data_IF_003362747594
#
_entry.id   IF_003362747594
#
_cell.length_a   1.000
_cell.length_b   1.000
_cell.length_c   1.000
_cell.angle_alpha   90.00
_cell.angle_beta   90.00
_cell.angle_gamma   90.00
#
_symmetry.space_group_name_H-M   'P 1'
#
loop_
_entity.id
_entity.type
_entity.pdbx_description
1 polymer ?
#
# COMPACT_ATOMS: atom_id res chain seq x y z
N UNK A 1 -4.09 50.56 -18.54
CA UNK A 1 -3.27 49.79 -17.29
C UNK A 1 -4.05 48.45 -16.69
N UNK A 2 -3.06 47.45 -16.74
CA UNK A 2 -3.38 46.16 -16.64
C UNK A 2 -4.23 45.55 -15.51
N UNK A 3 -4.83 44.84 -15.40
CA UNK A 3 -5.97 43.86 -14.29
C UNK A 3 -4.78 43.40 -13.44
N UNK A 4 -5.01 43.01 -11.85
CA UNK A 4 -5.07 42.02 -11.24
C UNK A 4 -6.17 40.97 -11.59
N UNK A 5 -6.15 40.14 -12.32
CA UNK A 5 -5.81 38.55 -12.22
C UNK A 5 -6.26 37.92 -10.82
N UNK A 6 -7.65 36.94 -11.19
CA UNK A 6 -8.64 36.06 -10.47
C UNK A 6 -7.51 35.22 -10.10
N UNK A 7 -7.43 34.61 -8.62
CA UNK A 7 -6.74 33.48 -7.88
C UNK A 7 -8.08 33.19 -7.74
N UNK A 8 -8.73 31.90 -8.47
CA UNK A 8 -9.54 31.27 -8.35
C UNK A 8 -9.23 30.03 -7.47
N UNK A 9 -8.30 30.25 -5.83
CA UNK A 9 -8.19 28.98 -5.25
C UNK A 9 -9.37 27.80 -4.82
N UNK A 10 -9.25 26.48 -5.79
CA UNK A 10 -9.31 25.73 -5.74
C UNK A 10 -9.34 25.05 -4.16
N UNK A 11 -9.99 25.28 -3.31
CA UNK A 11 -10.43 24.69 -2.13
C UNK A 11 -10.51 23.05 -2.61
N UNK A 12 -9.54 22.48 -2.88
CA UNK A 12 -9.73 21.08 -2.92
C UNK A 12 -10.11 20.49 -1.59
N UNK A 13 -11.01 20.20 -1.48
CA UNK A 13 -11.70 19.69 0.08
C UNK A 13 -10.74 18.84 0.33
N UNK A 14 -9.72 18.69 1.00
CA UNK A 14 -9.00 17.40 1.31
C UNK A 14 -9.67 16.22 1.78
N UNK A 15 -9.64 14.93 1.31
CA UNK A 15 -10.20 13.65 1.31
C UNK A 15 -9.29 13.18 2.55
N UNK A 16 -10.27 12.20 3.46
CA UNK A 16 -9.64 11.66 4.69
C UNK A 16 -10.25 10.33 4.61
N UNK A 17 -9.42 9.48 4.44
CA UNK A 17 -9.83 7.79 5.01
C UNK A 17 -11.35 8.07 6.37
N UNK A 18 -12.61 7.59 6.14
CA UNK A 18 -13.01 6.87 6.60
C UNK A 18 -12.58 6.57 7.70
N UNK A 19 -11.58 5.41 7.72
CA UNK A 19 -11.46 4.37 8.37
C UNK A 19 -9.91 4.93 9.16
N UNK A 20 -9.26 5.56 8.79
CA UNK A 20 -7.80 6.15 8.97
C UNK A 20 -7.80 7.80 8.96
N UNK A 21 -8.85 8.46 10.15
CA UNK A 21 -8.91 9.91 10.14
C UNK A 21 -8.31 10.11 11.39
N UNK A 22 -8.50 11.32 11.62
CA UNK A 22 -7.88 11.93 12.89
C UNK A 22 -8.49 11.67 14.18
N UNK A 23 -9.85 11.46 14.30
CA UNK A 23 -10.47 10.81 15.29
C UNK A 23 -10.17 9.50 15.40
N UNK A 24 -9.18 8.95 14.69
CA UNK A 24 -8.57 7.81 15.02
C UNK A 24 -7.62 7.59 16.06
N UNK A 25 -6.68 8.71 15.95
CA UNK A 25 -5.57 9.06 17.24
C UNK A 25 -4.35 8.06 16.53
N UNK A 26 -4.04 8.46 15.23
CA UNK A 26 -3.09 8.13 14.19
C UNK A 26 -1.91 9.26 14.70
N UNK A 27 -1.02 9.09 15.23
CA UNK A 27 0.29 10.09 15.34
C UNK A 27 1.31 9.96 14.25
N UNK A 28 0.91 9.57 13.34
CA UNK A 28 1.76 10.08 11.71
C UNK A 28 0.43 10.06 10.35
N UNK A 29 0.62 10.86 9.74
CA UNK A 29 -0.13 11.48 8.69
C UNK A 29 0.71 10.85 7.17
N UNK A 30 -0.03 9.94 6.29
CA UNK A 30 0.09 9.70 4.97
C UNK A 30 -0.47 10.47 4.09
N UNK A 31 -0.31 11.10 3.10
CA UNK A 31 -1.05 11.10 1.93
C UNK A 31 -1.20 10.40 0.65
N UNK A 32 -2.18 9.74 0.02
CA UNK A 32 -1.79 9.04 -1.18
C UNK A 32 -1.49 9.71 -2.46
N UNK A 33 -1.36 8.85 -3.33
CA UNK A 33 -0.89 9.50 -4.83
C UNK A 33 -2.56 10.20 -5.07
N UNK A 34 -3.75 10.13 -5.09
CA UNK A 34 -4.66 10.49 -5.29
C UNK A 34 -5.04 11.59 -4.25
N UNK A 35 -4.56 12.00 -3.37
CA UNK A 35 -4.29 13.04 -2.53
C UNK A 35 -5.73 12.46 -1.69
N UNK A 36 -5.32 11.49 -0.60
CA UNK A 36 -6.41 10.65 0.60
C UNK A 36 -5.36 10.45 1.77
N UNK A 37 -5.84 11.62 2.82
CA UNK A 37 -4.57 11.55 4.30
C UNK A 37 -5.63 10.18 5.06
N UNK A 38 -4.59 9.89 5.53
CA UNK A 38 -4.26 8.45 6.46
C UNK A 38 -3.23 8.85 7.56
N UNK A 39 -4.87 8.76 8.64
CA UNK A 39 -3.78 9.06 10.44
C UNK A 39 -3.81 7.40 10.94
N UNK A 40 -1.93 7.26 10.90
CA UNK A 40 -1.77 5.90 11.22
C UNK A 40 -1.09 5.93 12.57
N UNK A 41 -1.29 4.59 13.44
CA UNK A 41 -0.15 4.37 14.61
C UNK A 41 1.57 3.98 14.17
N UNK A 42 2.18 4.84 14.42
CA UNK A 42 3.50 4.54 14.50
C UNK A 42 4.47 3.43 15.20
N UNK A 43 3.34 3.24 16.45
CA UNK A 43 3.78 2.08 16.90
C UNK A 43 3.56 0.40 16.42
N UNK A 44 2.13 0.69 15.68
CA UNK A 44 1.70 -0.55 14.48
C UNK A 44 3.14 -0.88 14.06
N UNK A 45 3.13 0.06 12.69
CA UNK A 45 4.41 0.46 11.54
C UNK A 45 5.69 -0.38 12.18
N UNK A 46 6.22 0.23 13.62
CA UNK A 46 7.55 -0.29 13.93
C UNK A 46 7.21 -1.47 14.12
N UNK A 47 6.29 -2.04 14.60
CA UNK A 47 6.21 -3.68 14.76
C UNK A 47 5.60 -4.45 13.23
N UNK A 48 4.76 -3.89 12.33
CA UNK A 48 4.50 -4.70 11.29
C UNK A 48 5.00 -5.37 10.27
N UNK A 49 5.92 -3.36 10.05
CA UNK A 49 6.53 -3.39 8.93
C UNK A 49 8.48 -2.31 9.27
N UNK A 50 8.83 -2.51 7.78
CA UNK A 50 10.01 -2.44 8.01
C UNK A 50 10.59 -0.86 7.11
N UNK A 51 9.78 -0.87 6.27
CA UNK A 51 10.42 -0.06 4.53
C UNK A 51 9.01 1.28 4.74
N UNK A 52 8.53 1.74 5.51
CA UNK A 52 7.95 3.11 5.88
C UNK A 52 8.99 3.90 5.48
N UNK A 53 8.96 4.96 5.24
CA UNK A 53 10.19 6.14 6.02
C UNK A 53 10.12 6.36 7.09
N UNK A 54 10.87 6.97 7.71
CA UNK A 54 10.98 6.90 9.05
C UNK A 54 10.52 8.36 9.23
N UNK A 55 9.20 8.36 9.83
CA UNK A 55 8.46 9.65 9.78
C UNK A 55 9.08 10.58 11.06
N UNK A 56 10.06 11.30 10.18
CA UNK A 56 11.28 12.26 10.23
C UNK A 56 10.49 13.48 10.62
N UNK A 57 10.78 13.85 12.46
CA UNK A 57 10.74 15.01 13.08
C UNK A 57 10.07 16.29 12.60
N UNK A 58 8.86 16.05 12.03
CA UNK A 58 8.45 17.87 11.88
C UNK A 58 8.37 18.41 13.13
N UNK A 59 8.96 19.84 13.59
CA UNK A 59 8.49 20.08 14.75
C UNK A 59 7.12 20.91 14.43
N UNK A 60 6.10 20.16 13.55
CA UNK A 60 4.93 20.56 13.34
C UNK A 60 4.03 19.33 13.25
N UNK A 61 3.26 18.94 13.62
CA UNK A 61 2.29 17.84 13.77
C UNK A 61 1.54 17.38 12.48
N UNK A 62 1.30 17.96 11.39
CA UNK A 62 0.58 18.56 10.08
C UNK A 62 1.01 18.18 8.78
N UNK A 63 2.52 18.17 8.72
CA UNK A 63 2.68 17.53 7.45
C UNK A 63 2.68 16.16 7.17
N UNK A 64 1.80 15.80 6.34
CA UNK A 64 1.83 14.69 5.72
C UNK A 64 2.87 13.89 4.89
N UNK A 65 3.47 12.67 4.94
CA UNK A 65 4.40 11.95 4.51
C UNK A 65 3.44 11.74 3.15
N UNK A 66 4.03 12.09 2.00
CA UNK A 66 3.42 10.96 0.53
C UNK A 66 4.11 9.84 0.34
N UNK A 67 3.06 8.84 -0.03
CA UNK A 67 3.18 7.80 -0.49
C UNK A 67 2.72 7.59 -2.09
N UNK A 68 2.98 7.17 -2.61
CA UNK A 68 3.05 6.93 -4.34
C UNK A 68 1.66 6.19 -4.47
N UNK A 69 1.32 5.13 -3.55
CA UNK A 69 -0.07 4.23 -4.05
C UNK A 69 -1.11 5.15 -3.46
N UNK A 70 -2.28 4.36 -4.32
CA UNK A 70 -3.59 4.90 -4.53
C UNK A 70 -3.98 4.48 -3.43
N UNK A 71 -5.11 5.77 -3.03
CA UNK A 71 -5.65 5.32 -1.24
C UNK A 71 -6.17 3.93 -1.51
N UNK A 72 -7.26 3.36 -2.46
CA UNK A 72 -7.44 2.36 -2.36
C UNK A 72 -6.30 1.01 -1.81
N UNK A 73 -5.71 1.18 -2.49
CA UNK A 73 -3.84 0.04 -1.95
C UNK A 73 -3.82 -0.04 -0.64
N UNK A 74 -3.62 1.53 0.06
CA UNK A 74 -3.41 2.30 1.25
C UNK A 74 -4.03 1.63 2.06
N UNK A 75 -5.27 1.84 2.27
CA UNK A 75 -6.43 1.20 2.92
C UNK A 75 -6.53 -0.01 3.30
N UNK A 76 -6.24 -0.82 2.25
CA UNK A 76 -5.74 -2.77 2.86
C UNK A 76 -4.43 -2.88 3.12
N UNK A 77 -3.57 -1.49 2.88
CA UNK A 77 -2.01 -2.88 3.61
C UNK A 77 -1.94 -1.55 4.74
N UNK A 78 -2.62 -0.83 5.30
CA UNK A 78 -2.41 -0.48 6.70
C UNK A 78 -3.56 -0.89 7.24
N UNK A 79 -4.65 -1.53 7.25
CA UNK A 79 -5.95 -2.55 7.24
C UNK A 79 -4.73 -4.10 8.16
N UNK A 80 -4.04 -4.41 6.82
CA UNK A 80 -2.88 -5.40 7.76
C UNK A 80 -2.04 -5.06 8.98
N UNK A 81 -1.92 -3.80 8.95
CA UNK A 81 -0.41 -2.88 10.34
C UNK A 81 -1.04 -2.74 11.64
N UNK A 82 -2.39 -3.18 11.78
CA UNK A 82 -3.27 -3.07 12.74
C UNK A 82 -3.67 -4.52 13.54
N UNK A 83 -3.73 -4.50 14.89
CA UNK A 83 -4.31 -6.24 15.14
C UNK A 83 -5.93 -6.12 14.98
N UNK A 84 -6.22 -6.72 14.14
CA UNK A 84 -7.96 -6.68 13.74
C UNK A 84 -8.11 -8.03 12.63
N UNK A 85 -9.10 -8.50 12.33
CA UNK A 85 -9.55 -9.77 10.93
C UNK A 85 -8.63 -9.05 10.00
N UNK A 86 -8.13 -9.30 9.55
CA UNK A 86 -7.68 -9.14 7.90
C UNK A 86 -8.61 -8.93 7.35
N UNK A 87 -8.16 -7.69 6.31
CA UNK A 87 -9.48 -7.84 5.09
C UNK A 87 -9.19 -9.05 4.35
N UNK A 88 -10.51 -10.15 3.45
CA UNK A 88 -10.08 -11.21 2.88
C UNK A 88 -9.65 -10.76 1.36
N UNK A 89 -8.96 -11.14 0.97
CA UNK A 89 -8.58 -11.10 -0.57
C UNK A 89 -9.22 -11.97 -1.21
N UNK A 90 -10.32 -12.46 -1.26
CA UNK A 90 -11.11 -13.20 -2.55
C UNK A 90 -11.86 -12.87 -3.26
N UNK A 91 -12.38 -11.76 -3.34
CA UNK A 91 -12.99 -10.38 -4.66
C UNK A 91 -12.42 -9.44 -5.12
N UNK A 92 -10.94 -9.79 -4.59
CA UNK A 92 -10.15 -8.65 -5.47
C UNK A 92 -9.54 -9.19 -6.46
N UNK A 93 -9.53 -8.14 -7.96
CA UNK A 93 -9.31 -8.38 -9.24
C UNK A 93 -7.32 -8.67 -8.73
N UNK A 94 -7.27 -9.29 -10.20
CA UNK A 94 -5.81 -9.64 -9.88
C UNK A 94 -4.81 -8.14 -9.91
N UNK A 95 -5.16 -7.22 -10.59
CA UNK A 95 -4.24 -5.79 -10.59
C UNK A 95 -4.53 -5.24 -9.40
N UNK A 96 -5.26 -5.65 -8.85
CA UNK A 96 -5.53 -4.82 -7.39
C UNK A 96 -4.51 -5.49 -6.50
N UNK A 97 -4.64 -6.89 -6.69
CA UNK A 97 -3.80 -7.58 -5.84
C UNK A 97 -2.16 -7.93 -5.91
N UNK A 98 -1.98 -7.58 -7.14
CA UNK A 98 -0.93 -6.49 -7.69
C UNK A 98 0.00 -5.59 -7.26
N UNK A 99 -1.13 -4.76 -6.81
CA UNK A 99 -0.67 -2.97 -6.65
C UNK A 99 -0.28 -3.08 -5.08
N UNK A 100 -1.51 -4.14 -4.53
CA UNK A 100 -1.13 -4.19 -2.77
C UNK A 100 0.07 -5.34 -2.62
N UNK A 101 0.38 -6.41 -3.53
CA UNK A 101 1.74 -6.89 -3.53
C UNK A 101 2.80 -6.03 -3.10
N UNK A 102 3.12 -5.21 -4.68
CA UNK A 102 4.09 -4.85 -4.77
C UNK A 102 4.33 -3.64 -3.53
N UNK A 103 3.24 -2.48 -2.95
CA UNK A 103 3.37 -2.06 -1.79
C UNK A 103 3.76 -2.93 -0.76
N UNK A 104 3.41 -3.67 -0.26
CA UNK A 104 3.03 -4.89 0.81
C UNK A 104 5.08 -5.27 0.54
N UNK A 105 5.75 -5.32 -0.25
CA UNK A 105 7.01 -5.24 -0.16
C UNK A 105 7.94 -4.57 -0.13
N UNK A 106 7.50 -3.49 -1.25
CA UNK A 106 7.44 -1.89 -0.60
C UNK A 106 8.28 -0.95 0.45
N UNK A 107 7.05 -1.45 1.15
CA UNK A 107 6.87 -1.02 2.85
C UNK A 107 7.21 -2.26 3.67
N UNK A 108 7.51 -3.35 3.17
CA UNK A 108 7.71 -4.67 3.76
C UNK A 108 7.01 -4.94 5.13
N UNK A 109 5.42 -4.95 4.49
CA UNK A 109 4.37 -5.29 5.67
C UNK A 109 4.49 -6.98 5.44
N UNK A 110 5.16 -7.43 6.72
CA UNK A 110 5.65 -8.56 6.32
C UNK A 110 4.16 -9.68 6.59
N UNK A 111 3.24 -9.38 7.13
CA UNK A 111 1.83 -10.39 6.84
C UNK A 111 1.08 -10.12 5.54
N UNK A 112 0.95 -8.42 5.41
CA UNK A 112 0.83 -8.67 3.49
C UNK A 112 1.50 -9.15 2.51
N UNK A 113 2.91 -9.20 2.70
CA UNK A 113 3.57 -10.23 1.82
C UNK A 113 3.46 -11.43 1.96
N UNK A 114 3.36 -12.35 2.62
CA UNK A 114 3.13 -13.42 2.66
C UNK A 114 1.54 -13.59 1.85
N UNK A 115 0.55 -13.14 2.94
CA UNK A 115 -1.09 -13.43 2.19
C UNK A 115 -0.76 -13.15 0.43
N UNK A 116 -0.49 -12.09 0.28
CA UNK A 116 -0.48 -11.53 -1.50
C UNK A 116 0.60 -12.79 -2.18
N UNK A 117 1.70 -13.22 -1.74
CA UNK A 117 2.69 -14.26 -2.29
C UNK A 117 1.66 -15.51 -2.48
N UNK A 118 0.60 -15.90 -1.41
CA UNK A 118 -0.36 -16.93 -0.63
C UNK A 118 -1.52 -16.81 -2.08
N UNK A 119 -1.72 -15.88 -2.29
CA UNK A 119 -2.82 -15.75 -3.10
C UNK A 119 -2.59 -15.28 -4.61
N UNK A 120 -1.34 -14.71 -4.69
CA UNK A 120 -0.92 -14.70 -6.56
C UNK A 120 -0.96 -16.34 -7.12
N UNK A 121 -0.92 -17.67 -6.39
CA UNK A 121 -0.46 -18.61 -6.67
C UNK A 121 -1.54 -19.03 -7.52
N UNK A 122 -3.20 -19.14 -6.81
CA UNK A 122 -4.38 -19.29 -7.28
C UNK A 122 -4.41 -18.23 -8.89
N UNK A 123 -3.88 -17.43 -9.13
CA UNK A 123 -3.58 -16.29 -10.29
C UNK A 123 -3.07 -17.18 -11.25
N UNK A 124 -1.26 -17.74 -11.26
CA UNK A 124 -0.76 -18.40 -11.91
C UNK A 124 -1.32 -18.99 -13.70
N UNK A 125 -2.07 -19.62 -13.27
CA UNK A 125 -2.67 -19.85 -14.59
C UNK A 125 -3.15 -19.07 -15.76
N UNK A 126 -3.47 -17.73 -15.32
CA UNK A 126 -4.05 -16.49 -16.38
C UNK A 126 -3.11 -15.47 -15.79
N UNK A 127 -2.55 -15.14 -15.37
CA UNK A 127 -1.46 -14.30 -15.27
C UNK A 127 0.30 -14.61 -15.29
N UNK A 128 0.55 -15.40 -15.28
CA UNK A 128 1.93 -16.21 -15.28
C UNK A 128 3.05 -14.97 -15.10
N UNK A 129 3.44 -14.17 -16.47
CA UNK A 129 4.11 -13.27 -16.76
C UNK A 129 4.15 -12.20 -15.92
N UNK A 130 3.08 -11.57 -15.54
CA UNK A 130 3.17 -10.47 -14.47
C UNK A 130 3.64 -11.18 -13.02
N UNK A 131 3.23 -12.23 -12.76
CA UNK A 131 3.83 -13.23 -11.60
C UNK A 131 4.69 -13.45 -11.34
N UNK A 132 5.75 -13.96 -12.24
CA UNK A 132 7.19 -14.36 -12.83
C UNK A 132 8.03 -12.81 -12.43
N UNK A 133 7.23 -11.71 -13.26
CA UNK A 133 7.97 -10.25 -12.90
C UNK A 133 7.97 -10.21 -11.83
N UNK A 134 6.76 -9.84 -11.08
CA UNK A 134 7.06 -9.75 -9.57
C UNK A 134 7.41 -10.37 -8.51
N UNK A 135 7.89 -11.86 -8.61
CA UNK A 135 8.76 -12.95 -8.01
C UNK A 135 9.97 -12.64 -8.60
N UNK A 136 10.55 -12.13 -9.40
CA UNK A 136 11.97 -11.68 -10.15
C UNK A 136 12.30 -10.40 -9.07
N UNK A 137 11.83 -9.52 -9.27
CA UNK A 137 11.67 -7.94 -8.46
C UNK A 137 11.82 -8.31 -7.28
N UNK A 138 10.95 -9.48 -6.52
CA UNK A 138 11.57 -9.32 -4.93
C UNK A 138 11.52 -10.28 -4.47
N UNK A 139 12.88 -11.65 -5.16
CA UNK A 139 13.63 -11.95 -4.95
C UNK A 139 12.36 -13.13 -3.76
N UNK A 140 11.26 -13.11 -4.52
CA UNK A 140 9.67 -14.01 -3.54
C UNK A 140 10.05 -15.45 -3.81
N UNK A 141 11.37 -16.43 -3.76
CA UNK A 141 11.57 -17.53 -3.93
C UNK A 141 10.27 -18.70 -3.68
N UNK A 142 9.68 -18.39 -3.16
CA UNK A 142 8.29 -19.57 -3.10
C UNK A 142 7.59 -19.60 -4.38
N UNK A 143 6.96 -18.66 -5.12
CA UNK A 143 6.80 -18.75 -6.24
C UNK A 143 7.20 -19.22 -7.41
N UNK A 144 9.20 -19.02 -7.44
CA UNK A 144 9.71 -19.74 -8.45
C UNK A 144 9.75 -21.35 -8.42
N UNK A 145 9.82 -21.74 -7.16
CA UNK A 145 10.47 -23.33 -7.19
C UNK A 145 9.29 -24.16 -7.57
N UNK A 146 7.58 -23.65 -7.80
CA UNK A 146 6.32 -24.42 -8.28
C UNK A 146 6.29 -24.81 -9.59
N UNK A 147 6.92 -23.60 -10.35
CA UNK A 147 6.56 -23.72 -11.92
C UNK A 147 8.01 -23.85 -13.13
N UNK A 148 8.74 -23.85 -11.87
CA UNK A 148 10.43 -23.94 -13.33
C UNK A 148 10.75 -25.31 -13.41
N UNK A 149 9.76 -26.58 -13.41
CA UNK A 149 10.10 -27.64 -14.05
C UNK A 149 8.82 -28.69 -14.00
N UNK A 150 8.65 -28.17 -15.62
CA UNK A 150 7.37 -29.60 -16.19
C UNK A 150 7.35 -29.12 -17.74
N UNK A 151 8.93 -28.82 -18.07
CA UNK A 151 9.12 -28.79 -19.39
C UNK A 151 10.66 -29.65 -19.69
N UNK A 152 10.90 -30.81 -19.80
CA UNK A 152 11.67 -31.46 -21.17
C UNK A 152 11.31 -33.25 -20.79
N UNK A 153 11.42 -33.51 -21.35
CA UNK A 153 11.20 -35.43 -21.63
C UNK A 153 12.32 -36.27 -21.04
#
# INVERSE_FOLDING_TARGET
MTSPNTTRSSYTSIKTSARFNASSGGDVIFSSSDDVLFHVHKKNLEFCSGGFPPAGTPSDTDEAVPLTEKASTLELLFAFVYPQRHPGLNDMSFDALLDLAEAAEKYEVYFAMSLCTLKMKEYVSTHAPKIFGFAAEHDTTTISYRYGCSSSN
#
